data_IF_269169117778
#
_entry.id   IF_269169117778
#
_cell.length_a   1.000
_cell.length_b   1.000
_cell.length_c   1.000
_cell.angle_alpha   90.00
_cell.angle_beta   90.00
_cell.angle_gamma   90.00
#
_symmetry.space_group_name_H-M   'P 1'
#
loop_
_entity.id
_entity.type
_entity.pdbx_description
1 polymer ?
#
# COMPACT_ATOMS: atom_id res chain seq x y z
N UNK A 1 -8.23 9.52 39.83
CA UNK A 1 -7.94 10.84 39.40
C UNK A 1 -8.19 10.55 37.85
N UNK A 2 -8.87 11.31 37.35
CA UNK A 2 -10.14 11.66 36.06
C UNK A 2 -9.43 12.14 35.40
N UNK A 3 -9.50 11.90 33.69
CA UNK A 3 -9.08 12.36 32.81
C UNK A 3 -10.49 12.76 31.83
N UNK A 4 -10.82 14.34 31.33
CA UNK A 4 -11.95 14.46 30.25
C UNK A 4 -11.25 14.74 29.26
N UNK A 5 -11.62 14.38 27.88
CA UNK A 5 -10.28 14.76 26.75
C UNK A 5 -11.47 14.73 25.60
N UNK A 6 -11.60 15.44 24.65
CA UNK A 6 -12.26 15.15 23.51
C UNK A 6 -11.39 15.85 22.18
N UNK A 7 -10.34 15.49 22.13
CA UNK A 7 -9.34 15.21 20.56
C UNK A 7 -8.84 16.99 21.36
N UNK A 8 -7.89 17.54 20.39
CA UNK A 8 -7.00 18.57 20.36
C UNK A 8 -8.02 19.75 20.04
N UNK A 9 -9.62 19.68 19.45
CA UNK A 9 -10.18 20.71 19.08
C UNK A 9 -11.46 20.76 19.69
N UNK A 10 -11.88 19.73 20.12
CA UNK A 10 -13.25 19.80 21.28
C UNK A 10 -14.39 20.05 20.21
N UNK A 11 -14.86 20.27 19.03
CA UNK A 11 -15.31 21.52 17.78
C UNK A 11 -16.74 21.31 19.21
N UNK A 12 -17.35 20.15 19.56
CA UNK A 12 -18.62 20.75 20.40
C UNK A 12 -18.36 21.23 21.66
N UNK A 13 -17.55 21.17 22.40
CA UNK A 13 -17.03 22.13 23.81
C UNK A 13 -17.84 20.96 24.61
N UNK A 14 -17.34 19.71 24.41
CA UNK A 14 -17.61 18.72 25.88
C UNK A 14 -16.47 18.51 27.28
N UNK A 15 -15.74 19.14 26.89
CA UNK A 15 -14.19 18.64 28.05
C UNK A 15 -15.20 19.06 29.11
N UNK A 16 -15.20 20.93 29.38
CA UNK A 16 -15.44 21.27 30.45
C UNK A 16 -16.98 20.82 31.16
N UNK A 17 -18.27 21.32 30.45
CA UNK A 17 -19.38 20.73 30.82
C UNK A 17 -18.98 19.58 31.65
N UNK A 18 -18.70 18.32 30.79
CA UNK A 18 -18.41 17.01 31.47
C UNK A 18 -17.35 16.95 32.44
N UNK A 19 -16.21 17.52 32.46
CA UNK A 19 -15.53 17.99 33.29
C UNK A 19 -16.02 18.33 35.20
N UNK A 20 -16.77 19.46 34.22
CA UNK A 20 -17.50 20.14 35.58
C UNK A 20 -18.82 19.10 36.63
N UNK A 21 -19.48 18.19 35.64
CA UNK A 21 -20.50 17.63 36.03
C UNK A 21 -20.03 16.31 36.82
N UNK A 22 -19.12 15.60 35.97
CA UNK A 22 -18.23 14.76 36.95
C UNK A 22 -17.30 15.03 38.26
N UNK A 23 -16.94 16.64 38.36
CA UNK A 23 -16.76 17.04 39.56
C UNK A 23 -17.36 17.32 40.92
N UNK A 24 -18.56 17.52 40.45
CA UNK A 24 -20.17 17.67 41.10
C UNK A 24 -20.32 16.23 41.99
N UNK A 25 -20.37 15.21 40.78
CA UNK A 25 -20.89 14.17 40.73
C UNK A 25 -19.75 13.21 42.06
N UNK A 26 -18.64 14.00 41.45
CA UNK A 26 -17.30 13.24 42.90
C UNK A 26 -16.64 14.83 43.65
N UNK A 27 -16.94 15.07 44.27
CA UNK A 27 -16.28 16.21 44.75
C UNK A 27 -14.73 15.88 45.55
N UNK A 28 -14.14 15.23 45.82
CA UNK A 28 -12.80 14.30 46.29
C UNK A 28 -11.54 14.17 45.43
N UNK A 29 -12.46 13.56 43.94
CA UNK A 29 -11.66 13.20 42.92
C UNK A 29 -11.22 14.26 41.85
N UNK A 30 -9.84 13.96 41.80
CA UNK A 30 -9.05 15.44 41.08
C UNK A 30 -9.26 14.85 39.45
N UNK A 31 -9.70 15.99 38.78
CA UNK A 31 -10.45 15.66 37.54
C UNK A 31 -9.55 16.81 36.60
N UNK A 32 -8.96 16.39 35.40
CA UNK A 32 -7.96 16.86 34.41
C UNK A 32 -8.83 16.78 33.16
N UNK A 33 -9.00 18.44 32.63
CA UNK A 33 -9.65 18.33 31.61
C UNK A 33 -8.25 19.20 30.33
N UNK A 34 -8.22 18.26 29.29
CA UNK A 34 -7.26 18.51 28.55
C UNK A 34 -8.04 19.63 27.01
N UNK A 35 -7.18 20.83 26.99
CA UNK A 35 -7.66 22.12 25.83
C UNK A 35 -6.85 22.96 25.02
N UNK A 36 -7.18 23.02 24.15
CA UNK A 36 -6.08 24.01 23.10
C UNK A 36 -6.48 25.31 23.53
N UNK A 37 -7.25 25.49 23.64
CA UNK A 37 -7.46 27.21 24.10
C UNK A 37 -8.17 27.53 25.24
N UNK A 38 -8.26 28.78 25.33
CA UNK A 38 -8.86 29.82 26.47
C UNK A 38 -10.30 29.34 26.33
N UNK A 39 -10.72 28.89 27.51
CA UNK A 39 -11.87 29.03 28.00
C UNK A 39 -12.69 30.45 29.09
N UNK A 40 -13.73 30.43 29.09
CA UNK A 40 -13.93 31.59 29.94
C UNK A 40 -15.38 30.95 30.12
N UNK A 41 -15.37 29.28 30.28
CA UNK A 41 -16.10 29.08 30.60
C UNK A 41 -16.31 28.84 32.87
N UNK A 42 -17.15 28.52 33.52
CA UNK A 42 -16.94 28.63 35.19
C UNK A 42 -16.31 27.45 35.09
N UNK A 43 -15.03 27.20 36.29
CA UNK A 43 -14.89 25.58 36.28
C UNK A 43 -14.98 25.37 37.64
N UNK A 44 -14.77 24.09 38.43
CA UNK A 44 -15.10 23.41 39.50
C UNK A 44 -14.02 23.38 40.18
N UNK A 45 -13.40 23.58 41.21
CA UNK A 45 -12.51 23.55 42.51
C UNK A 45 -11.71 22.51 42.00
N UNK A 46 -12.39 21.49 41.71
CA UNK A 46 -11.79 20.02 41.56
C UNK A 46 -11.43 19.87 40.46
N UNK A 47 -11.10 20.84 38.86
CA UNK A 47 -11.11 20.42 37.76
C UNK A 47 -9.65 21.39 37.61
N UNK A 48 -8.80 21.39 37.14
CA UNK A 48 -7.53 21.50 36.37
C UNK A 48 -7.50 21.32 35.04
N UNK A 49 -7.86 22.47 34.46
CA UNK A 49 -7.28 22.48 33.07
C UNK A 49 -5.92 22.63 32.77
N UNK A 50 -5.45 22.06 32.07
CA UNK A 50 -4.74 21.65 31.05
C UNK A 50 -3.98 21.91 29.69
N UNK A 51 -2.96 22.26 29.15
CA UNK A 51 -3.02 22.36 27.48
C UNK A 51 -2.56 20.93 27.25
N UNK A 52 -2.67 20.82 25.50
CA UNK A 52 -2.34 19.32 25.36
C UNK A 52 -1.03 18.62 25.99
N UNK A 53 -0.97 17.62 26.39
CA UNK A 53 -0.04 16.82 26.50
C UNK A 53 0.80 15.54 25.49
N UNK A 54 1.81 16.32 25.35
CA UNK A 54 2.70 15.25 24.24
C UNK A 54 2.81 14.10 25.05
N UNK A 55 2.45 13.25 23.71
CA UNK A 55 2.38 11.53 23.82
C UNK A 55 1.39 11.36 25.06
N UNK A 56 0.44 11.98 25.10
CA UNK A 56 -0.50 11.62 26.27
C UNK A 56 -1.16 10.14 26.20
N UNK A 57 -0.99 9.10 25.34
CA UNK A 57 -0.47 7.31 25.66
C UNK A 57 0.29 6.91 26.42
N UNK A 58 1.46 7.77 26.78
CA UNK A 58 2.28 7.70 27.98
C UNK A 58 2.17 8.09 29.30
N UNK A 59 0.85 8.51 29.58
CA UNK A 59 0.87 9.41 30.65
C UNK A 59 -0.73 8.71 31.23
N UNK A 60 -1.66 7.87 30.09
CA UNK A 60 -2.85 7.63 30.69
C UNK A 60 -3.26 6.70 31.84
N UNK A 61 -2.01 5.97 32.25
CA UNK A 61 -2.07 5.25 33.33
C UNK A 61 -2.18 5.51 34.69
N UNK A 62 -1.70 7.34 34.47
CA UNK A 62 -2.07 7.95 35.54
C UNK A 62 -3.22 8.21 36.50
N UNK A 63 -4.49 7.83 35.76
CA UNK A 63 -6.05 8.00 35.76
C UNK A 63 -6.47 6.65 36.06
N UNK A 64 -7.76 6.62 36.69
CA UNK A 64 -8.64 6.09 36.79
C UNK A 64 -9.80 5.73 35.84
N UNK A 65 -9.92 6.98 35.20
CA UNK A 65 -11.35 6.86 34.24
C UNK A 65 -10.44 7.97 33.32
N UNK A 66 -10.82 7.65 32.04
CA UNK A 66 -10.77 8.80 30.80
C UNK A 66 -12.15 8.66 30.28
N UNK A 67 -13.16 10.07 30.20
CA UNK A 67 -13.93 10.27 29.31
C UNK A 67 -13.75 11.28 28.32
N UNK A 68 -14.30 10.58 27.09
CA UNK A 68 -13.77 10.82 25.41
C UNK A 68 -14.95 10.77 24.60
N UNK A 69 -14.67 10.87 23.47
CA UNK A 69 -15.40 10.34 22.45
C UNK A 69 -14.71 8.67 21.96
N UNK A 70 -15.61 7.87 21.54
CA UNK A 70 -14.99 6.84 20.92
C UNK A 70 -13.91 7.14 19.44
N UNK A 71 -12.85 6.93 19.61
CA UNK A 71 -11.56 6.99 18.94
C UNK A 71 -10.22 6.99 20.03
N UNK A 72 -8.97 6.90 19.05
CA UNK A 72 -7.97 6.49 19.51
C UNK A 72 -7.73 6.34 20.89
N UNK A 73 -7.89 7.46 21.67
CA UNK A 73 -7.82 8.11 22.91
C UNK A 73 -8.30 7.06 23.81
N UNK A 74 -9.69 6.29 23.77
CA UNK A 74 -10.60 5.47 24.12
C UNK A 74 -9.95 4.51 24.34
N UNK A 75 -9.28 4.15 23.15
CA UNK A 75 -8.45 2.84 22.93
C UNK A 75 -7.48 2.57 23.99
N UNK A 76 -6.12 3.53 23.76
CA UNK A 76 -5.22 3.86 24.35
C UNK A 76 -5.45 3.80 26.01
N UNK A 77 -6.52 4.40 26.44
CA UNK A 77 -6.97 4.40 27.95
C UNK A 77 -7.06 3.08 28.37
N UNK A 78 -8.27 2.48 27.71
CA UNK A 78 -8.60 0.69 27.95
C UNK A 78 -7.39 -0.20 27.65
N UNK A 79 -6.13 0.43 26.87
CA UNK A 79 -5.03 -0.34 26.65
C UNK A 79 -4.34 0.02 28.49
N UNK A 80 -3.98 1.01 28.67
CA UNK A 80 -3.54 1.72 29.63
C UNK A 80 -4.34 0.98 30.80
N UNK A 81 -5.12 0.70 31.46
CA UNK A 81 -5.94 -0.46 32.09
C UNK A 81 -6.77 0.77 33.04
N UNK A 82 -7.33 2.18 32.15
CA UNK A 82 -8.01 3.06 32.81
C UNK A 82 -9.86 2.60 32.65
N UNK A 83 -10.83 2.87 33.36
CA UNK A 83 -11.72 2.70 33.27
C UNK A 83 -12.34 3.85 31.81
N UNK A 84 -13.01 3.70 30.82
CA UNK A 84 -13.42 4.43 30.16
C UNK A 84 -15.09 4.54 29.95
N UNK A 85 -14.95 5.91 29.53
CA UNK A 85 -16.63 6.49 29.08
C UNK A 85 -16.60 7.46 28.12
N UNK A 86 -17.61 6.95 27.40
CA UNK A 86 -17.88 7.49 25.94
C UNK A 86 -19.10 8.52 25.84
N UNK A 87 -17.84 9.60 25.41
CA UNK A 87 -19.92 10.38 25.03
C UNK A 87 -19.93 10.72 23.30
N UNK A 88 -20.96 9.84 22.77
CA UNK A 88 -21.02 9.73 21.62
C UNK A 88 -21.14 11.07 20.42
N UNK A 89 -19.89 11.87 19.47
CA UNK A 89 -20.47 12.71 19.29
C UNK A 89 -20.86 12.40 17.55
N UNK A 90 -21.23 11.43 17.08
CA UNK A 90 -21.81 10.66 15.76
C UNK A 90 -22.66 9.56 16.11
N UNK A 91 -23.95 9.36 15.21
CA UNK A 91 -24.20 8.20 15.04
C UNK A 91 -23.47 6.65 14.81
N UNK A 92 -22.70 6.61 14.15
CA UNK A 92 -21.38 5.98 13.75
C UNK A 92 -20.47 5.59 15.09
N UNK A 93 -20.13 6.57 15.84
CA UNK A 93 -19.64 5.90 17.37
C UNK A 93 -20.38 5.40 18.28
N UNK A 94 -21.78 6.19 18.32
CA UNK A 94 -22.95 5.03 19.30
C UNK A 94 -22.75 4.04 18.83
N UNK A 95 -23.00 3.75 17.30
CA UNK A 95 -22.97 2.28 16.88
C UNK A 95 -21.51 1.46 17.52
N UNK A 96 -20.86 2.33 17.10
CA UNK A 96 -19.49 1.52 17.55
C UNK A 96 -19.00 0.93 19.02
N UNK A 97 -19.80 2.09 20.09
CA UNK A 97 -19.71 1.86 21.36
C UNK A 97 -20.54 0.50 21.82
N UNK A 98 -21.61 0.87 21.43
CA UNK A 98 -22.33 -0.31 21.73
C UNK A 98 -22.04 -1.79 21.01
N UNK A 99 -21.76 -1.78 19.93
CA UNK A 99 -21.17 -2.83 19.13
C UNK A 99 -20.31 -3.55 20.26
N UNK A 100 -19.21 -2.50 21.03
CA UNK A 100 -18.05 -3.08 21.53
C UNK A 100 -18.25 -3.08 22.86
N UNK A 101 -19.69 -2.67 23.28
CA UNK A 101 -19.82 -2.85 25.08
C UNK A 101 -18.94 -1.66 25.70
N UNK A 102 -18.68 -1.00 25.08
CA UNK A 102 -18.06 0.23 26.01
C UNK A 102 -19.03 1.34 26.22
N UNK A 103 -18.83 1.76 28.00
CA UNK A 103 -19.71 2.60 28.41
C UNK A 103 -19.88 3.36 28.38
N UNK A 104 -20.73 3.96 27.23
CA UNK A 104 -21.85 5.16 26.52
C UNK A 104 -22.89 5.85 27.48
N UNK A 105 -22.76 7.58 27.55
CA UNK A 105 -23.42 8.23 27.90
C UNK A 105 -24.33 8.51 26.18
N UNK A 106 -25.88 8.78 27.40
CA UNK A 106 -26.75 9.02 26.12
C UNK A 106 -27.26 10.52 25.51
N UNK A 107 -26.73 11.07 26.48
CA UNK A 107 -26.82 12.56 25.94
C UNK A 107 -25.78 13.55 26.51
N UNK A 108 -25.47 14.57 26.22
CA UNK A 108 -24.86 15.72 26.44
C UNK A 108 -25.35 16.35 27.91
N UNK A 109 -26.30 16.36 28.24
CA UNK A 109 -26.75 17.09 29.27
C UNK A 109 -26.99 16.02 30.65
N UNK A 110 -26.46 15.37 31.26
CA UNK A 110 -26.31 14.88 32.26
C UNK A 110 -25.70 15.26 33.19
N UNK A 111 -26.84 14.70 34.27
CA UNK A 111 -27.05 15.47 35.92
C UNK A 111 -25.38 14.62 36.44
N UNK A 112 -25.55 15.50 37.46
CA UNK A 112 -24.28 14.90 38.79
C UNK A 112 -24.95 13.08 39.48
N UNK A 113 -26.08 13.12 39.42
CA UNK A 113 -26.69 12.25 40.05
C UNK A 113 -26.70 11.15 39.34
N UNK A 114 -27.38 11.18 38.03
CA UNK A 114 -27.23 10.24 36.48
C UNK A 114 -25.48 9.78 36.20
N UNK A 115 -24.14 10.64 36.73
CA UNK A 115 -23.53 9.69 36.50
C UNK A 115 -23.24 9.10 37.54
N UNK A 116 -22.83 9.06 38.98
CA UNK A 116 -22.97 8.49 39.79
C UNK A 116 -23.33 7.00 39.88
N UNK A 117 -24.85 7.44 39.15
CA UNK A 117 -25.50 5.99 39.44
C UNK A 117 -24.80 5.29 37.61
N UNK A 118 -24.67 6.20 36.76
CA UNK A 118 -23.92 5.46 35.59
C UNK A 118 -22.45 4.55 35.56
N UNK A 119 -21.88 5.08 36.71
CA UNK A 119 -20.68 4.51 37.22
C UNK A 119 -20.71 3.25 37.98
N UNK A 120 -21.76 3.20 38.70
CA UNK A 120 -22.47 2.57 39.75
C UNK A 120 -23.10 1.14 39.26
N UNK A 121 -23.71 1.49 37.68
CA UNK A 121 -24.21 0.55 37.11
C UNK A 121 -23.20 -0.03 35.91
N UNK A 122 -22.31 0.53 35.39
CA UNK A 122 -21.39 0.12 34.88
C UNK A 122 -20.08 -0.72 34.78
N UNK A 123 -19.85 -1.63 34.13
CA UNK A 123 -18.90 -1.79 34.07
C UNK A 123 -17.56 -1.12 33.31
N UNK A 124 -16.74 0.32 33.65
CA UNK A 124 -16.07 0.86 33.12
C UNK A 124 -14.54 0.60 32.45
N UNK A 125 -14.85 -0.63 32.91
CA UNK A 125 -13.12 -1.47 32.21
C UNK A 125 -13.43 -2.64 31.66
N UNK A 126 -13.85 -1.80 29.87
CA UNK A 126 -14.27 -2.80 28.72
C UNK A 126 -13.14 -3.89 28.33
N UNK A 127 -13.09 -4.98 28.46
CA UNK A 127 -12.20 -5.99 28.20
C UNK A 127 -12.73 -5.50 26.82
N UNK A 128 -11.54 -5.11 25.87
CA UNK A 128 -11.40 -5.59 24.16
C UNK A 128 -11.74 -7.15 24.25
N UNK A 129 -12.94 -7.89 23.46
CA UNK A 129 -11.90 -9.10 23.27
C UNK A 129 -10.95 -9.49 21.94
N UNK A 130 -10.17 -9.95 22.82
CA UNK A 130 -8.80 -10.45 21.68
C UNK A 130 -9.16 -11.82 21.72
N UNK A 131 -10.22 -11.57 20.44
CA UNK A 131 -11.11 -13.03 20.34
C UNK A 131 -9.85 -13.09 18.57
N UNK A 132 -9.61 -14.14 18.50
CA UNK A 132 -8.77 -14.92 17.23
C UNK A 132 -9.65 -15.06 15.82
N UNK A 133 -10.67 -14.59 16.12
CA UNK A 133 -11.78 -15.08 14.98
C UNK A 133 -12.62 -13.75 14.48
N UNK A 134 -12.26 -12.54 15.06
CA UNK A 134 -12.93 -11.22 14.69
C UNK A 134 -12.15 -10.38 14.03
N UNK A 135 -12.79 -9.07 13.57
CA UNK A 135 -12.02 -8.44 12.73
C UNK A 135 -11.82 -7.02 14.04
N UNK A 136 -11.14 -7.32 15.13
CA UNK A 136 -10.92 -6.60 15.78
C UNK A 136 -9.95 -5.48 16.11
N UNK A 137 -9.98 -4.50 16.56
CA UNK A 137 -8.51 -2.82 16.31
C UNK A 137 -8.02 -3.83 16.96
N UNK A 138 -7.70 -4.98 17.84
CA UNK A 138 -6.39 -5.36 18.10
C UNK A 138 -6.03 -6.47 16.95
N UNK A 139 -6.70 -7.53 16.35
CA UNK A 139 -5.82 -8.10 14.94
C UNK A 139 -5.61 -6.82 13.85
N UNK A 140 -6.10 -5.94 14.17
CA UNK A 140 -6.11 -4.40 12.79
C UNK A 140 -4.52 -3.99 13.41
N UNK A 141 -4.69 -3.83 14.51
CA UNK A 141 -2.89 -3.07 15.31
C UNK A 141 -2.43 -3.98 15.17
N UNK A 142 -2.57 -5.46 15.43
CA UNK A 142 -1.21 -6.47 15.25
C UNK A 142 -1.01 -6.49 13.83
N UNK A 143 -2.04 -7.22 12.90
CA UNK A 143 -1.68 -6.24 11.24
C UNK A 143 -0.81 -5.14 10.66
N UNK A 144 -1.08 -3.84 11.75
CA UNK A 144 -0.22 -2.84 11.37
C UNK A 144 1.16 -3.24 12.00
N UNK A 145 1.29 -4.29 12.85
CA UNK A 145 2.95 -4.37 13.67
C UNK A 145 3.02 -5.19 12.37
N UNK A 146 2.24 -6.42 11.78
CA UNK A 146 2.90 -7.52 10.72
C UNK A 146 2.71 -6.76 9.72
N UNK A 147 2.57 -6.19 9.21
CA UNK A 147 2.56 -5.31 7.73
C UNK A 147 3.46 -5.79 7.20
N UNK A 148 3.67 -5.97 6.15
CA UNK A 148 4.71 -5.65 5.20
C UNK A 148 5.68 -4.65 5.24
N UNK A 149 7.07 -4.32 6.26
CA UNK A 149 7.86 -3.46 5.68
C UNK A 149 8.72 -4.04 4.43
N UNK A 150 8.84 -3.06 3.65
CA UNK A 150 9.38 -3.16 2.41
C UNK A 150 10.43 -2.36 2.07
N UNK A 151 11.83 -2.87 1.57
CA UNK A 151 12.59 -2.29 1.28
C UNK A 151 12.57 -1.18 0.17
N UNK A 152 13.43 -0.27 0.18
CA UNK A 152 13.99 0.38 -1.39
C UNK A 152 14.28 -0.93 -1.97
N UNK A 153 13.93 -1.22 -3.65
CA UNK A 153 14.17 -2.35 -4.51
C UNK A 153 15.58 -2.14 -5.35
N UNK A 154 15.90 -1.06 -5.15
CA UNK A 154 17.32 -0.73 -5.96
C UNK A 154 18.49 -0.48 -4.82
N UNK A 155 17.83 -0.15 -3.80
CA UNK A 155 19.22 -0.28 -2.75
C UNK A 155 19.17 -0.73 -1.58
N UNK A 156 18.02 -1.88 -1.54
CA UNK A 156 17.83 -3.09 -0.35
C UNK A 156 18.03 -2.79 0.97
N UNK A 157 18.33 -1.41 1.29
CA UNK A 157 18.37 -0.93 2.44
C UNK A 157 17.06 -0.69 3.11
N UNK A 158 17.16 -0.46 4.24
CA UNK A 158 15.78 -0.42 5.23
C UNK A 158 15.67 0.83 5.23
N UNK A 159 14.25 1.13 4.62
CA UNK A 159 13.91 2.63 4.64
C UNK A 159 14.36 3.46 5.74
N UNK A 160 15.26 4.66 5.15
CA UNK A 160 16.31 5.33 6.06
C UNK A 160 14.50 6.29 6.62
N UNK A 161 14.17 7.03 7.95
CA UNK A 161 13.34 8.06 8.51
C UNK A 161 13.34 8.89 7.33
N UNK A 162 14.63 8.96 6.78
CA UNK A 162 14.59 10.03 5.65
C UNK A 162 13.93 10.48 4.57
N UNK A 163 13.52 8.97 3.81
CA UNK A 163 12.76 8.68 2.82
C UNK A 163 11.35 10.00 3.00
N UNK A 164 11.11 10.22 1.88
CA UNK A 164 10.04 11.22 1.73
C UNK A 164 8.31 10.08 1.24
N UNK A 165 7.61 10.74 1.99
CA UNK A 165 6.30 10.11 1.41
C UNK A 165 5.97 11.07 0.10
N UNK A 166 5.41 10.03 -0.19
CA UNK A 166 4.84 10.81 -1.62
C UNK A 166 3.32 10.50 -1.34
N UNK A 167 2.70 9.19 -1.22
CA UNK A 167 1.50 8.79 -1.03
C UNK A 167 1.23 7.73 0.19
N UNK A 168 -0.10 7.77 0.62
CA UNK A 168 -0.23 7.12 1.82
C UNK A 168 -2.13 6.86 1.53
N UNK A 169 -2.07 5.67 1.36
CA UNK A 169 -3.74 5.36 1.99
C UNK A 169 -4.18 4.77 3.25
N UNK A 170 -5.18 4.17 3.38
CA UNK A 170 -5.51 2.85 4.34
C UNK A 170 -4.84 1.51 4.40
N UNK A 171 -3.96 1.41 3.15
CA UNK A 171 -3.31 -0.24 2.99
C UNK A 171 -2.17 0.24 2.82
N UNK A 172 -1.29 1.19 2.40
CA UNK A 172 -0.17 1.12 1.93
C UNK A 172 0.57 2.38 2.21
N UNK A 173 1.76 2.58 1.83
CA UNK A 173 2.58 4.02 1.76
C UNK A 173 3.45 3.79 1.04
N UNK A 174 3.53 4.43 0.12
CA UNK A 174 4.89 5.03 -1.16
C UNK A 174 5.47 5.83 -0.30
N UNK A 175 6.91 5.79 -0.70
CA UNK A 175 7.93 6.23 -0.40
C UNK A 175 8.97 6.86 -1.99
N UNK A 176 9.63 8.37 -1.67
CA UNK A 176 10.58 8.19 -2.47
C UNK A 176 12.28 8.05 -1.73
N UNK A 177 13.01 6.79 -2.24
CA UNK A 177 14.50 6.90 -1.92
C UNK A 177 15.39 7.91 -1.88
N UNK A 178 15.50 8.60 -0.57
CA UNK A 178 17.06 9.70 -0.87
C UNK A 178 18.13 9.32 -1.81
N UNK A 179 18.25 8.18 -1.38
CA UNK A 179 19.50 7.70 -2.21
C UNK A 179 19.45 7.25 -3.86
N UNK A 180 18.72 7.09 -4.34
CA UNK A 180 18.72 6.31 -5.51
C UNK A 180 17.20 7.24 -6.81
N UNK A 181 16.40 7.82 -5.76
CA UNK A 181 15.28 8.52 -5.93
C UNK A 181 13.91 7.57 -6.64
N UNK A 182 14.22 6.61 -6.18
CA UNK A 182 13.11 4.95 -6.45
C UNK A 182 12.00 5.28 -6.07
N UNK A 183 10.49 5.52 -6.08
CA UNK A 183 9.20 5.93 -5.79
C UNK A 183 9.02 4.61 -5.66
N UNK A 184 8.69 3.79 -4.10
CA UNK A 184 8.73 2.52 -4.30
C UNK A 184 7.41 1.96 -3.12
N UNK A 185 6.68 1.09 -2.81
CA UNK A 185 6.16 0.67 -1.71
C UNK A 185 6.48 0.43 -0.44
N UNK A 186 6.65 1.27 0.82
CA UNK A 186 7.05 0.98 1.40
C UNK A 186 6.67 -0.26 3.01
N UNK A 187 5.51 -0.15 2.32
CA UNK A 187 4.47 -0.85 3.65
C UNK A 187 3.22 -1.22 2.86
N UNK A 188 2.81 -2.48 3.33
CA UNK A 188 1.77 -2.93 2.76
C UNK A 188 0.79 -3.89 3.74
N UNK A 189 -0.05 -3.65 4.25
CA UNK A 189 -1.60 -4.67 4.80
C UNK A 189 -1.90 -5.64 3.75
N UNK A 190 -1.17 -5.23 2.86
CA UNK A 190 -1.92 -6.87 2.04
C UNK A 190 -0.72 -7.77 1.49
N UNK A 191 -1.50 -8.97 1.55
CA UNK A 191 -0.65 -10.52 0.91
C UNK A 191 -0.30 -10.33 -0.39
N UNK A 192 0.89 -10.80 -0.77
CA UNK A 192 1.33 -10.69 -1.94
C UNK A 192 -0.14 -11.60 -2.96
N UNK A 193 0.02 -11.62 -4.59
CA UNK A 193 -0.93 -11.69 -4.86
C UNK A 193 0.07 -13.27 -5.69
N UNK A 194 -0.91 -14.54 -5.50
CA UNK A 194 -0.25 -15.52 -6.57
C UNK A 194 -1.17 -15.04 -8.02
N UNK A 195 -0.20 -15.76 -9.03
CA UNK A 195 -0.38 -15.40 -10.27
C UNK A 195 -0.57 -17.04 -10.78
N UNK A 196 -1.35 -17.61 -9.94
CA UNK A 196 -2.36 -18.51 -10.74
C UNK A 196 -2.62 -18.61 -11.56
N UNK A 197 -3.40 -19.76 -12.67
CA UNK A 197 -4.22 -20.01 -13.72
C UNK A 197 -5.92 -19.18 -13.51
N UNK A 198 -6.25 -18.53 -12.39
CA UNK A 198 -6.98 -18.01 -11.66
C UNK A 198 -7.28 -16.19 -12.35
N UNK A 199 -5.58 -15.77 -12.31
CA UNK A 199 -5.31 -14.25 -12.82
C UNK A 199 -5.22 -14.07 -14.09
N UNK A 200 -5.38 -15.06 -14.94
CA UNK A 200 -5.21 -14.92 -16.53
C UNK A 200 -6.80 -15.13 -16.96
N UNK A 201 -7.29 -15.72 -16.06
CA UNK A 201 -8.91 -16.15 -16.67
C UNK A 201 -9.67 -15.02 -16.01
N UNK A 202 -9.54 -15.10 -14.46
CA UNK A 202 -10.93 -14.55 -13.64
C UNK A 202 -10.12 -12.64 -12.96
N UNK A 203 -9.08 -12.75 -12.67
CA UNK A 203 -8.77 -11.01 -12.53
C UNK A 203 -8.93 -10.41 -13.80
N UNK A 204 -7.96 -10.74 -14.75
CA UNK A 204 -7.83 -10.06 -15.88
C UNK A 204 -9.39 -9.88 -16.56
N UNK A 205 -10.16 -10.87 -16.55
CA UNK A 205 -11.50 -10.81 -16.71
C UNK A 205 -12.25 -9.87 -16.14
N UNK A 206 -12.19 -9.71 -15.19
CA UNK A 206 -12.56 -9.22 -14.17
C UNK A 206 -12.02 -7.34 -14.28
N UNK A 207 -10.93 -7.09 -14.54
CA UNK A 207 -10.31 -6.34 -14.89
C UNK A 207 -10.87 -5.40 -16.22
N UNK A 208 -10.61 -5.99 -17.81
CA UNK A 208 -10.43 -5.69 -18.71
C UNK A 208 -11.80 -6.36 -19.68
N UNK A 209 -12.80 -7.36 -19.38
CA UNK A 209 -13.92 -7.49 -19.75
C UNK A 209 -14.05 -8.74 -20.17
N UNK A 210 -12.50 -9.33 -21.02
CA UNK A 210 -11.96 -10.52 -21.77
C UNK A 210 -11.10 -11.31 -21.03
N UNK A 211 -11.02 -13.09 -21.08
CA UNK A 211 -9.71 -13.41 -20.81
C UNK A 211 -8.31 -12.86 -21.63
N UNK A 212 -7.54 -13.47 -20.65
CA UNK A 212 -6.08 -12.87 -21.53
C UNK A 212 -6.15 -13.49 -22.80
N UNK A 213 -6.31 -14.69 -23.28
CA UNK A 213 -6.71 -15.62 -24.42
C UNK A 213 -7.28 -14.55 -25.61
N UNK A 214 -8.33 -14.22 -25.09
CA UNK A 214 -9.36 -13.66 -26.03
C UNK A 214 -8.89 -12.41 -26.05
N UNK A 215 -8.16 -11.74 -25.38
CA UNK A 215 -7.40 -10.38 -25.52
C UNK A 215 -5.73 -10.57 -26.78
N UNK A 216 -5.75 -11.77 -26.87
CA UNK A 216 -4.23 -12.32 -27.28
C UNK A 216 -3.78 -11.10 -28.52
N UNK A 217 -5.03 -11.36 -29.76
CA UNK A 217 -4.39 -10.59 -30.82
C UNK A 217 -4.43 -8.78 -30.08
N UNK A 218 -5.11 -8.46 -29.77
CA UNK A 218 -4.98 -6.99 -29.50
C UNK A 218 -4.03 -6.61 -28.43
N UNK A 219 -3.19 -7.79 -27.67
CA UNK A 219 -1.86 -7.75 -27.00
C UNK A 219 -0.63 -7.64 -28.28
N UNK A 220 -0.80 -8.86 -28.97
CA UNK A 220 -0.02 -9.08 -30.22
C UNK A 220 0.39 -7.71 -30.64
N UNK A 221 -0.49 -7.53 -31.21
CA UNK A 221 -0.38 -5.98 -31.65
C UNK A 221 0.17 -4.49 -31.37
N UNK A 222 -0.04 -4.80 -29.86
CA UNK A 222 0.51 -3.67 -28.98
C UNK A 222 2.17 -3.91 -29.23
N UNK A 223 2.67 -5.31 -29.08
CA UNK A 223 3.83 -5.88 -29.26
C UNK A 223 4.34 -5.71 -30.57
N UNK A 224 3.89 -5.94 -31.56
CA UNK A 224 4.48 -5.32 -33.19
C UNK A 224 4.58 -3.62 -32.87
N UNK A 225 3.67 -3.34 -31.80
CA UNK A 225 4.21 -1.53 -31.89
C UNK A 225 5.73 -1.06 -30.95
N UNK A 226 5.75 -2.07 -29.94
CA UNK A 226 7.11 -2.29 -29.18
C UNK A 226 7.95 -2.60 -30.08
N UNK A 227 7.68 -3.56 -30.90
CA UNK A 227 9.15 -4.25 -31.47
C UNK A 227 9.47 -3.24 -32.60
N UNK A 228 8.40 -2.41 -33.34
CA UNK A 228 9.03 -0.83 -34.02
C UNK A 228 9.82 -0.25 -33.35
N UNK A 229 9.85 0.07 -32.15
CA UNK A 229 10.20 1.09 -31.25
C UNK A 229 11.80 0.22 -30.86
N UNK A 230 11.82 -0.91 -30.70
CA UNK A 230 13.32 -1.78 -30.07
C UNK A 230 14.13 -1.32 -31.78
N UNK A 231 13.03 -2.27 -33.02
CA UNK A 231 14.10 -1.98 -34.04
C UNK A 231 14.49 -0.66 -34.72
N UNK A 232 14.01 0.32 -34.27
CA UNK A 232 14.41 1.93 -34.41
C UNK A 232 15.60 2.30 -33.80
N UNK A 233 16.17 1.34 -33.20
CA UNK A 233 17.95 0.95 -32.25
C UNK A 233 18.07 0.28 -32.85
N UNK A 234 17.34 -1.20 -32.64
CA UNK A 234 18.68 -2.18 -33.27
C UNK A 234 17.59 -3.46 -34.01
N UNK A 235 18.30 -3.86 -35.19
CA UNK A 235 17.25 -4.38 -35.85
C UNK A 235 17.13 -5.59 -35.43
N UNK A 236 15.75 -6.03 -35.35
CA UNK A 236 15.33 -7.38 -34.55
C UNK A 236 15.67 -8.67 -35.22
N UNK A 237 15.42 -8.36 -36.45
CA UNK A 237 15.49 -10.08 -37.28
C UNK A 237 16.51 -10.53 -37.33
N UNK A 238 16.58 -11.63 -36.63
CA UNK A 238 17.60 -13.39 -36.65
C UNK A 238 18.27 -12.66 -35.12
N UNK A 239 17.89 -11.97 -34.20
CA UNK A 239 18.09 -11.78 -32.75
C UNK A 239 17.53 -12.58 -32.00
N UNK A 240 17.93 -12.74 -30.93
CA UNK A 240 17.66 -13.55 -29.42
C UNK A 240 16.99 -12.72 -29.10
N UNK A 241 15.95 -13.12 -28.83
CA UNK A 241 14.90 -11.96 -28.29
C UNK A 241 14.17 -12.73 -26.49
N UNK A 242 14.45 -12.55 -25.68
CA UNK A 242 14.13 -13.15 -23.95
C UNK A 242 12.81 -11.85 -23.27
N UNK A 243 11.96 -12.65 -23.81
CA UNK A 243 10.59 -11.70 -22.77
C UNK A 243 10.38 -12.63 -21.50
N UNK A 244 10.87 -11.82 -20.52
CA UNK A 244 10.64 -11.78 -18.99
C UNK A 244 8.88 -11.73 -18.57
N UNK A 245 8.05 -12.85 -17.80
CA UNK A 245 6.86 -12.83 -17.55
C UNK A 245 6.29 -12.35 -19.35
N UNK A 246 5.75 -13.65 -20.12
CA UNK A 246 5.91 -13.59 -21.34
C UNK A 246 4.07 -13.82 -21.70
N UNK A 247 3.66 -14.68 -20.12
CA UNK A 247 2.66 -15.26 -20.34
C UNK A 247 2.27 -16.03 -21.52
N UNK A 248 0.73 -15.95 -22.01
CA UNK A 248 0.78 -16.57 -23.32
C UNK A 248 1.45 -16.38 -24.47
N UNK A 249 2.22 -15.11 -24.20
CA UNK A 249 3.01 -15.07 -25.49
C UNK A 249 2.83 -14.41 -26.09
N UNK A 250 2.01 -13.61 -26.36
CA UNK A 250 1.57 -12.37 -27.35
C UNK A 250 2.70 -11.54 -27.92
N UNK A 251 4.10 -11.46 -27.21
CA UNK A 251 5.10 -10.77 -27.46
C UNK A 251 5.53 -11.65 -28.27
N UNK A 252 6.32 -13.00 -27.69
CA UNK A 252 6.70 -13.57 -28.27
C UNK A 252 6.40 -13.85 -29.90
N UNK A 253 5.00 -13.79 -30.19
CA UNK A 253 4.68 -14.10 -31.46
C UNK A 253 5.01 -12.67 -32.20
N UNK A 254 5.06 -11.63 -31.74
CA UNK A 254 5.07 -10.61 -32.49
C UNK A 254 6.58 -10.12 -32.56
N UNK A 255 7.20 -11.20 -31.58
CA UNK A 255 8.56 -10.66 -31.97
C UNK A 255 9.10 -12.19 -33.22
N UNK A 256 8.66 -12.77 -33.48
CA UNK A 256 8.08 -13.95 -34.48
C UNK A 256 7.83 -13.40 -35.98
N UNK A 257 6.97 -12.41 -36.22
CA UNK A 257 6.63 -11.89 -37.18
C UNK A 257 7.29 -10.88 -37.60
N UNK A 258 8.33 -10.45 -37.25
CA UNK A 258 10.00 -9.52 -37.06
C UNK A 258 11.25 -10.77 -37.14
N UNK A 259 11.03 -11.91 -37.46
CA UNK A 259 11.96 -12.88 -37.95
C UNK A 259 12.91 -12.72 -36.51
N UNK A 260 12.11 -12.78 -35.45
CA UNK A 260 13.51 -12.99 -34.38
C UNK A 260 13.00 -14.05 -34.14
N UNK A 261 14.28 -14.12 -33.09
CA UNK A 261 14.32 -15.80 -32.28
C UNK A 261 13.92 -15.62 -30.79
N UNK A 262 12.51 -15.41 -30.93
CA UNK A 262 11.90 -15.89 -28.88
C UNK A 262 12.30 -16.62 -28.29
N UNK A 263 12.50 -16.55 -26.88
CA UNK A 263 12.39 -17.10 -25.32
C UNK A 263 11.49 -16.48 -24.72
N UNK A 264 11.01 -17.26 -23.82
CA UNK A 264 10.06 -16.99 -22.69
C UNK A 264 10.50 -17.61 -21.42
N UNK A 265 9.92 -16.51 -20.45
CA UNK A 265 9.94 -17.09 -19.25
C UNK A 265 8.81 -17.04 -18.65
N UNK A 266 7.94 -17.85 -17.68
CA UNK A 266 6.72 -17.22 -17.18
C UNK A 266 7.21 -17.83 -15.70
N UNK A 267 6.14 -17.27 -14.55
CA UNK A 267 6.23 -18.28 -13.45
C UNK A 267 4.55 -19.04 -13.46
N UNK A 268 3.55 -18.87 -14.59
CA UNK A 268 2.46 -19.48 -14.87
C UNK A 268 2.98 -21.21 -15.51
N UNK A 269 2.92 -21.84 -14.79
CA UNK A 269 3.27 -22.64 -15.68
C UNK A 269 1.99 -23.53 -16.88
N UNK A 270 0.72 -22.74 -16.60
CA UNK A 270 -0.05 -22.99 -17.46
C UNK A 270 -0.13 -22.11 -19.31
N UNK A 271 0.35 -20.65 -18.47
CA UNK A 271 1.02 -20.04 -19.72
C UNK A 271 2.32 -20.79 -20.05
N UNK A 272 3.04 -20.84 -19.62
CA UNK A 272 4.36 -21.81 -20.74
C UNK A 272 4.56 -22.48 -21.32
N UNK A 273 3.13 -23.82 -21.11
CA UNK A 273 2.82 -24.57 -21.74
C UNK A 273 2.11 -24.26 -22.68
N UNK A 274 1.45 -23.31 -23.13
CA UNK A 274 0.90 -23.03 -24.24
C UNK A 274 1.70 -22.45 -25.10
N UNK A 275 2.56 -21.56 -24.56
CA UNK A 275 3.80 -21.22 -25.17
C UNK A 275 4.25 -22.26 -26.08
N UNK A 276 5.08 -23.12 -25.15
CA UNK A 276 5.63 -24.27 -26.22
C UNK A 276 4.78 -25.12 -27.15
N UNK A 277 3.34 -25.68 -26.45
CA UNK A 277 2.85 -26.36 -27.15
C UNK A 277 2.16 -25.84 -28.39
N UNK A 278 1.59 -24.76 -28.38
CA UNK A 278 0.34 -24.15 -29.17
C UNK A 278 1.38 -22.99 -30.32
N UNK A 279 2.33 -22.43 -29.67
CA UNK A 279 3.12 -21.59 -30.46
C UNK A 279 4.35 -22.22 -30.67
N UNK A 280 4.97 -22.98 -30.26
CA UNK A 280 5.87 -23.81 -30.40
C UNK A 280 7.61 -22.59 -30.44
N UNK A 281 7.53 -22.08 -29.35
CA UNK A 281 8.52 -21.33 -29.10
C UNK A 281 8.90 -21.35 -27.54
N UNK A 282 10.52 -21.63 -27.54
CA UNK A 282 11.70 -22.29 -26.42
C UNK A 282 10.63 -20.90 -25.22
N UNK A 283 10.34 -21.41 -23.91
CA UNK A 283 10.03 -21.14 -22.87
C UNK A 283 10.17 -21.74 -21.52
N UNK A 284 10.18 -21.51 -20.40
CA UNK A 284 10.65 -22.07 -19.01
C UNK A 284 9.68 -21.71 -18.29
N UNK A 285 9.00 -22.44 -17.10
CA UNK A 285 8.22 -21.83 -16.21
C UNK A 285 8.75 -21.93 -14.84
N UNK A 286 9.78 -20.45 -14.10
CA UNK A 286 10.64 -20.15 -13.75
C UNK A 286 10.69 -18.68 -13.32
N UNK A 287 11.19 -18.45 -12.03
CA UNK A 287 10.95 -17.27 -11.53
C UNK A 287 12.36 -16.29 -11.88
N UNK A 288 12.30 -15.11 -12.53
CA UNK A 288 13.43 -14.13 -12.80
C UNK A 288 13.74 -13.57 -11.08
N UNK A 289 14.74 -13.34 -10.90
CA UNK A 289 16.19 -13.45 -11.56
C UNK A 289 16.86 -15.24 -11.13
N UNK A 290 16.39 -15.90 -10.43
CA UNK A 290 16.92 -17.24 -10.57
C UNK A 290 16.79 -17.88 -11.09
N UNK A 291 16.41 -17.69 -12.17
CA UNK A 291 16.32 -19.04 -13.49
C UNK A 291 17.60 -19.21 -14.19
N UNK A 292 18.33 -20.32 -14.18
CA UNK A 292 19.44 -20.53 -14.87
C UNK A 292 19.29 -20.64 -16.28
N UNK A 293 20.06 -19.33 -17.35
CA UNK A 293 19.42 -19.70 -18.81
C UNK A 293 20.05 -20.47 -19.66
N UNK A 294 21.43 -20.74 -19.17
CA UNK A 294 21.78 -21.57 -20.11
C UNK A 294 21.78 -23.55 -20.05
N UNK A 295 21.10 -23.86 -18.87
CA UNK A 295 20.35 -24.86 -18.80
C UNK A 295 19.14 -24.99 -19.13
N UNK A 296 18.15 -24.03 -19.31
CA UNK A 296 17.03 -23.79 -20.26
C UNK A 296 16.70 -23.72 -21.37
N UNK A 297 17.99 -23.23 -22.31
CA UNK A 297 17.91 -22.49 -23.53
C UNK A 297 19.26 -22.67 -24.16
N UNK A 298 20.56 -23.59 -23.54
CA UNK A 298 21.38 -23.54 -24.22
C UNK A 298 22.24 -22.27 -24.39
N UNK A 299 21.96 -21.35 -24.18
CA UNK A 299 22.52 -19.77 -24.82
C UNK A 299 22.87 -19.35 -22.83
N UNK A 300 24.17 -18.60 -23.20
CA UNK A 300 24.44 -17.07 -21.99
C UNK A 300 24.04 -16.08 -22.28
N UNK A 301 23.48 -15.65 -23.63
CA UNK A 301 23.04 -14.23 -23.22
C UNK A 301 22.07 -14.21 -24.46
N UNK A 302 21.95 -12.68 -24.51
CA UNK A 302 20.54 -12.44 -25.36
C UNK A 302 20.65 -11.37 -26.13
N UNK A 303 20.24 -10.96 -27.52
CA UNK A 303 20.56 -9.72 -28.01
C UNK A 303 19.74 -8.73 -27.37
N UNK A 304 18.56 -8.79 -27.16
CA UNK A 304 17.50 -8.13 -26.94
C UNK A 304 16.87 -8.94 -25.61
N UNK A 305 16.37 -7.86 -24.72
CA UNK A 305 15.75 -8.52 -23.01
C UNK A 305 14.74 -7.94 -23.03
N UNK A 306 13.12 -8.15 -22.43
CA UNK A 306 12.03 -7.57 -22.64
C UNK A 306 11.45 -7.57 -20.82
N UNK A 307 10.73 -6.95 -20.89
CA UNK A 307 9.85 -6.75 -19.42
C UNK A 307 8.53 -5.86 -19.46
N UNK A 308 7.52 -6.51 -20.13
CA UNK A 308 5.84 -5.80 -20.81
C UNK A 308 5.16 -6.01 -18.75
N UNK A 309 5.02 -4.62 -18.68
CA UNK A 309 4.40 -4.58 -17.33
C UNK A 309 4.82 -6.22 -16.36
N UNK A 310 5.86 -5.50 -15.77
CA UNK A 310 6.47 -7.12 -15.29
C UNK A 310 7.31 -6.70 -14.23
N UNK A 311 8.19 -5.32 -14.59
CA UNK A 311 9.28 -4.81 -14.02
C UNK A 311 8.78 -4.32 -12.26
N UNK A 312 7.46 -4.03 -12.62
CA UNK A 312 7.49 -3.44 -11.38
C UNK A 312 6.78 -4.05 -9.65
N UNK A 313 6.37 -5.61 -10.56
CA UNK A 313 6.48 -6.75 -9.20
C UNK A 313 7.87 -7.46 -8.70
N UNK A 314 8.77 -6.37 -8.63
CA UNK A 314 10.17 -7.00 -8.18
C UNK A 314 10.30 -6.61 -6.89
N UNK A 315 10.31 -6.88 -5.60
CA UNK A 315 10.51 -6.26 -4.35
C UNK A 315 12.36 -5.85 -4.09
N UNK A 316 12.79 -6.81 -5.12
CA UNK A 316 14.81 -6.56 -5.39
C UNK A 316 14.67 -6.69 -7.12
N UNK A 317 14.50 -5.29 -7.37
CA UNK A 317 15.05 -4.86 -8.81
C UNK A 317 16.96 -4.56 -8.71
N UNK A 318 17.23 -4.71 -7.68
CA UNK A 318 18.82 -4.73 -7.90
C UNK A 318 19.30 -6.08 -8.01
N UNK A 319 18.95 -7.02 -7.81
CA UNK A 319 19.21 -9.03 -8.23
C UNK A 319 18.34 -8.93 -9.92
N UNK A 320 17.44 -8.29 -10.27
CA UNK A 320 16.97 -8.31 -11.22
C UNK A 320 17.53 -7.74 -12.25
N UNK A 321 18.13 -6.48 -11.94
CA UNK A 321 18.74 -5.72 -12.90
C UNK A 321 20.32 -5.91 -13.41
N UNK A 322 20.91 -6.45 -12.35
CA UNK A 322 22.18 -7.09 -12.53
C UNK A 322 21.79 -8.37 -13.02
N UNK A 323 21.08 -9.07 -12.83
CA UNK A 323 21.15 -10.53 -13.81
C UNK A 323 20.54 -10.27 -15.64
N UNK A 324 19.93 -8.97 -16.06
CA UNK A 324 19.56 -8.86 -16.98
C UNK A 324 20.62 -8.51 -17.56
N UNK A 325 21.88 -7.15 -16.80
CA UNK A 325 22.75 -7.42 -17.16
C UNK A 325 23.68 -8.72 -17.98
N UNK A 326 23.87 -9.21 -16.97
CA UNK A 326 24.43 -10.48 -16.87
C UNK A 326 24.30 -11.43 -18.25
N UNK A 327 22.94 -11.45 -18.65
CA UNK A 327 22.39 -12.15 -20.01
C UNK A 327 21.98 -11.19 -21.13
N UNK A 328 21.94 -10.06 -20.92
CA UNK A 328 22.48 -9.33 -22.05
C UNK A 328 23.96 -9.17 -22.69
N UNK A 329 23.92 -9.41 -24.00
CA UNK A 329 24.91 -9.45 -25.12
C UNK A 329 25.52 -7.81 -25.08
N UNK A 330 26.93 -7.50 -24.83
CA UNK A 330 27.59 -6.06 -25.47
C UNK A 330 26.31 -5.52 -26.17
N UNK A 331 26.41 -4.23 -25.87
CA UNK A 331 25.21 -3.24 -26.91
C UNK A 331 23.82 -3.99 -27.19
N UNK A 332 23.86 -4.85 -26.27
CA UNK A 332 22.27 -5.36 -26.77
C UNK A 332 21.30 -4.50 -25.98
N UNK A 333 19.92 -4.41 -26.15
CA UNK A 333 18.83 -3.98 -25.67
C UNK A 333 18.03 -4.06 -24.31
N UNK A 334 17.90 -3.63 -23.73
CA UNK A 334 16.74 -4.02 -22.35
C UNK A 334 15.56 -3.06 -22.90
N UNK A 335 14.29 -3.75 -23.08
CA UNK A 335 13.29 -2.51 -22.91
C UNK A 335 11.97 -3.10 -22.13
N UNK A 336 11.48 -2.27 -21.70
CA UNK A 336 10.72 -2.80 -20.62
C UNK A 336 9.43 -1.43 -20.44
N UNK A 337 7.87 -2.28 -20.16
CA UNK A 337 7.13 -1.16 -19.98
C UNK A 337 6.41 -1.09 -18.41
N UNK A 338 6.27 0.11 -18.10
CA UNK A 338 5.56 0.32 -16.64
C UNK A 338 4.73 1.26 -16.61
N UNK A 339 3.80 0.93 -15.44
CA UNK A 339 2.07 2.63 -15.32
C UNK A 339 4.02 3.62 -14.33
N UNK A 340 3.76 4.70 -15.19
CA UNK A 340 4.27 5.80 -14.74
C UNK A 340 3.64 6.85 -13.91
N UNK A 341 4.63 6.83 -13.00
CA UNK A 341 4.48 7.98 -11.65
C UNK A 341 4.51 9.38 -12.24
N UNK A 342 5.08 9.93 -13.64
CA UNK A 342 4.92 11.17 -14.52
C UNK A 342 4.23 10.96 -15.52
N UNK A 343 3.31 9.88 -15.47
CA UNK A 343 2.27 10.05 -16.54
C UNK A 343 0.87 10.53 -16.28
N UNK A 344 0.22 10.43 -17.74
CA UNK A 344 -1.33 11.58 -17.51
C UNK A 344 -1.87 10.77 -15.78
N UNK A 345 -2.64 9.46 -15.78
CA UNK A 345 -3.01 9.21 -14.63
C UNK A 345 -2.54 10.36 -13.63
N UNK A 346 -1.21 9.84 -12.87
CA UNK A 346 -0.30 9.90 -11.93
C UNK A 346 -0.68 11.89 -12.12
N UNK A 347 -0.50 12.59 -12.93
CA UNK A 347 -0.44 13.99 -12.77
C UNK A 347 -1.93 14.59 -12.76
N UNK A 348 -2.85 13.73 -13.07
CA UNK A 348 -4.21 13.89 -13.19
C UNK A 348 -5.01 14.28 -11.89
N UNK A 349 -4.62 12.77 -11.30
CA UNK A 349 -5.27 12.22 -9.97
C UNK A 349 -4.11 11.45 -9.20
N UNK A 350 -3.23 12.30 -8.35
CA UNK A 350 -2.35 11.51 -7.93
C UNK A 350 -2.29 10.82 -6.78
N UNK A 351 -3.62 10.90 -5.74
CA UNK A 351 -4.21 9.85 -4.98
C UNK A 351 -4.67 8.86 -5.59
N UNK A 352 -5.61 8.97 -6.47
CA UNK A 352 -6.13 8.22 -7.27
C UNK A 352 -5.45 7.19 -7.83
N UNK A 353 -4.51 7.14 -8.44
CA UNK A 353 -3.10 7.06 -9.27
C UNK A 353 -2.91 6.23 -7.81
N UNK A 354 -2.45 6.50 -6.92
CA UNK A 354 -1.62 5.63 -6.00
C UNK A 354 -2.31 4.64 -5.18
N UNK A 355 -3.87 4.75 -5.06
CA UNK A 355 -4.77 4.43 -4.08
C UNK A 355 -5.63 3.33 -4.77
N UNK A 356 -5.53 3.41 -6.74
CA UNK A 356 -5.82 1.71 -7.21
C UNK A 356 -4.64 0.97 -8.35
N UNK A 357 -3.67 1.65 -7.65
CA UNK A 357 -2.24 1.27 -8.33
C UNK A 357 -2.33 -0.58 -7.55
N UNK A 358 -2.52 -1.36 -8.35
CA UNK A 358 -2.04 -2.88 -7.85
C UNK A 358 -1.59 -2.91 -6.93
N UNK A 359 -1.46 -3.64 -6.19
CA UNK A 359 -1.10 -3.99 -4.44
C UNK A 359 0.24 -5.21 -4.81
N UNK A 360 0.77 -5.28 -5.75
CA UNK A 360 1.98 -6.26 -5.82
C UNK A 360 2.74 -5.03 -7.07
N UNK A 361 2.83 -4.05 -6.82
CA UNK A 361 3.41 -3.08 -7.62
C UNK A 361 4.43 -2.53 -6.26
N UNK A 362 5.19 -3.04 -6.59
CA UNK A 362 6.31 -2.58 -5.01
C UNK A 362 7.28 -1.29 -5.99
N UNK A 363 7.29 -0.88 -6.99
CA UNK A 363 7.62 0.13 -7.37
C UNK A 363 6.97 1.43 -8.59
N UNK A 364 7.43 2.19 -8.83
CA UNK A 364 6.58 3.32 -9.67
C UNK A 364 7.85 3.49 -10.45
N UNK A 365 7.82 3.64 -11.33
CA UNK A 365 8.94 4.19 -12.27
C UNK A 365 8.50 5.50 -12.67
N UNK A 366 9.34 6.32 -12.97
CA UNK A 366 9.41 7.88 -13.46
C UNK A 366 10.78 8.11 -14.55
N UNK A 367 10.42 8.40 -15.89
CA UNK A 367 11.11 8.91 -16.80
C UNK A 367 12.63 9.52 -15.95
N UNK A 368 12.12 10.66 -15.23
CA UNK A 368 12.92 11.64 -14.79
C UNK A 368 14.45 10.92 -13.71
N UNK A 369 13.68 10.01 -13.47
CA UNK A 369 14.85 9.45 -12.57
C UNK A 369 15.16 7.47 -13.10
N UNK A 370 14.31 7.31 -14.08
CA UNK A 370 14.82 6.11 -14.49
C UNK A 370 16.83 6.02 -15.61
N UNK A 371 16.75 7.22 -16.03
CA UNK A 371 18.07 7.04 -16.49
C UNK A 371 19.40 7.19 -15.42
N UNK A 372 19.29 7.80 -14.70
CA UNK A 372 19.77 7.62 -13.11
C UNK A 372 20.20 6.24 -12.50
N UNK A 373 19.02 5.64 -12.32
CA UNK A 373 19.08 4.28 -11.34
C UNK A 373 19.46 3.41 -12.47
N UNK A 374 19.10 3.23 -14.24
CA UNK A 374 19.33 2.51 -15.18
C UNK A 374 21.34 2.41 -15.29
N UNK A 375 21.39 3.67 -15.20
CA UNK A 375 23.15 3.85 -15.28
C UNK A 375 23.98 3.10 -14.21
N UNK A 376 23.54 3.32 -13.24
CA UNK A 376 24.39 2.21 -12.22
C UNK A 376 24.00 0.67 -12.08
N UNK A 377 23.40 0.13 -13.41
CA UNK A 377 24.04 -0.93 -13.53
C UNK A 377 24.36 -1.59 -15.13
N UNK A 378 25.20 -0.30 -15.90
CA UNK A 378 25.47 -0.30 -17.17
C UNK A 378 24.75 -0.19 -18.04
N UNK A 379 23.47 0.65 -17.94
CA UNK A 379 22.67 0.91 -19.59
C UNK A 379 22.37 1.92 -19.45
N UNK A 380 22.53 2.81 -20.87
CA UNK A 380 21.80 3.67 -21.21
C UNK A 380 20.55 4.30 -21.58
N UNK A 381 19.91 4.83 -21.21
CA UNK A 381 18.45 5.09 -21.57
C UNK A 381 18.72 5.97 -23.23
N UNK A 382 18.25 4.91 -24.20
CA UNK A 382 18.27 5.80 -25.33
C UNK A 382 17.25 6.40 -26.20
N UNK A 383 16.07 5.71 -24.97
CA UNK A 383 14.56 5.87 -25.98
C UNK A 383 13.33 5.79 -24.56
N UNK A 384 12.72 7.34 -24.58
CA UNK A 384 11.11 6.54 -23.92
C UNK A 384 10.25 7.11 -24.38
N UNK A 385 9.31 6.24 -24.36
CA UNK A 385 7.79 6.44 -24.95
C UNK A 385 6.77 6.45 -24.05
N UNK A 386 5.56 7.11 -24.34
CA UNK A 386 4.78 7.17 -23.67
C UNK A 386 3.38 6.43 -24.52
N UNK A 387 3.04 5.38 -24.15
CA UNK A 387 1.97 4.65 -24.90
C UNK A 387 0.70 4.41 -24.98
N UNK A 388 0.22 4.97 -23.96
CA UNK A 388 -1.33 5.71 -23.65
C UNK A 388 -2.48 4.13 -24.02
N UNK A 389 -1.83 3.42 -22.83
CA UNK A 389 -2.28 1.75 -22.97
C UNK A 389 -3.55 1.72 -22.51
N UNK A 390 -4.44 2.56 -22.30
CA UNK A 390 -5.89 2.75 -21.84
C UNK A 390 -6.31 3.80 -21.80
N UNK A 391 -6.39 4.38 -23.76
CA UNK A 391 -7.19 5.66 -24.25
C UNK A 391 -8.31 5.65 -23.22
N UNK A 392 -9.26 4.63 -22.78
CA UNK A 392 -10.41 5.07 -21.74
C UNK A 392 -9.97 5.62 -20.38
N UNK A 393 -9.17 5.64 -20.01
CA UNK A 393 -9.08 5.78 -18.83
C UNK A 393 -8.28 7.39 -19.01
N UNK A 394 -8.51 7.88 -19.96
CA UNK A 394 -8.14 9.58 -20.56
C UNK A 394 -9.29 10.20 -20.46
N UNK A 395 -9.92 11.35 -19.58
CA UNK A 395 -10.63 12.23 -19.90
C UNK A 395 -10.33 13.08 -21.33
N UNK A 396 -11.13 12.68 -21.76
CA UNK A 396 -11.03 13.55 -22.85
C UNK A 396 -11.70 14.75 -22.98
#
# INVERSE_FOLDING_TARGET
KMLSCFGGEDPKGFTIPLANVFAQAFPVAKIVAIMSNENNQQIEKNVNVVKPILNLKEHLYEYDIVVTHYGLTAFEAIYAGCGVILLPTTKLHKNLAEKYKIPLLQNENITAEEIKQFVKSNNLFPLLPINSNSNSLGEFIQKISEGQKLLCPICTQNSNKADKIIARNNTRTYRRCETCGMTYMSFSLEDDKSYEKSYFFEDYKKQYGKTYQEDFESIKKQGLRRIENINSISKIQNKNVFDIGCAYGPFLSAAADYKAVPFGTDISEDAVKYVRNELNYPACTAAFPEINISEQFGLFQFDIVTMWYVIEHFKNLDSVLKKINSILKKDGVFAFSTPSGEGISAKSNKDNFYQNSPTDHYSIWEPSKAKSILKKYGFEVVKVVSTGHHPERFPC
#
